data_IF_814503189435
#
_entry.id   IF_814503189435
#
_cell.length_a   1.000
_cell.length_b   1.000
_cell.length_c   1.000
_cell.angle_alpha   90.00
_cell.angle_beta   90.00
_cell.angle_gamma   90.00
#
_symmetry.space_group_name_H-M   'P 1'
#
loop_
_entity.id
_entity.type
_entity.pdbx_description
1 polymer ?
#
# COMPACT_ATOMS: atom_id res chain seq x y z
N UNK A 1 7.90 11.77 -27.54
CA UNK A 1 7.50 11.11 -26.43
C UNK A 1 6.84 9.75 -26.48
N UNK A 2 6.84 9.02 -26.23
CA UNK A 2 5.79 8.13 -26.16
C UNK A 2 5.01 8.36 -24.70
N UNK A 3 4.19 8.85 -25.03
CA UNK A 3 2.99 8.74 -23.60
C UNK A 3 2.24 7.39 -23.72
N UNK A 4 3.57 6.38 -22.81
CA UNK A 4 2.89 5.10 -22.23
C UNK A 4 1.91 5.17 -21.39
N UNK A 5 0.58 5.64 -21.22
CA UNK A 5 -0.15 5.21 -20.14
C UNK A 5 -0.25 3.83 -19.69
N UNK A 6 0.66 3.40 -18.88
CA UNK A 6 -0.09 2.10 -18.40
C UNK A 6 -0.84 1.87 -17.81
N UNK A 7 -1.93 1.93 -17.98
CA UNK A 7 -3.53 1.10 -17.64
C UNK A 7 -2.90 -0.28 -17.28
N UNK A 8 -2.99 -1.05 -16.20
CA UNK A 8 -2.75 -1.76 -15.76
C UNK A 8 -4.12 -2.67 -15.27
N UNK A 9 -5.11 -3.52 -16.39
CA UNK A 9 -6.07 -3.77 -16.42
C UNK A 9 -5.73 -5.29 -15.44
N UNK A 10 -4.93 -4.70 -14.60
CA UNK A 10 -4.63 -6.57 -13.46
C UNK A 10 -5.66 -6.79 -12.27
N UNK A 11 -6.25 -7.22 -11.94
CA UNK A 11 -6.57 -7.44 -10.29
C UNK A 11 -5.47 -7.56 -9.41
N UNK A 12 -5.16 -6.46 -8.62
CA UNK A 12 -4.68 -6.22 -7.69
C UNK A 12 -4.79 -7.21 -6.56
N UNK A 13 -4.18 -8.60 -6.11
CA UNK A 13 -4.33 -9.18 -5.18
C UNK A 13 -4.08 -8.95 -3.81
N UNK A 14 -4.79 -8.66 -2.61
CA UNK A 14 -4.35 -8.68 -1.08
C UNK A 14 -3.47 -9.80 -0.93
N UNK A 15 -2.30 -9.63 -0.30
CA UNK A 15 -1.47 -10.75 0.10
C UNK A 15 -1.19 -10.12 2.12
N UNK A 16 -2.35 -11.30 2.52
CA UNK A 16 -2.75 -10.95 4.19
C UNK A 16 -2.91 -12.29 4.41
N UNK A 17 -2.47 -12.83 5.60
CA UNK A 17 -2.33 -13.78 6.28
C UNK A 17 -3.37 -14.40 6.23
N UNK A 18 -4.45 -15.65 6.62
CA UNK A 18 -4.97 -16.67 6.46
C UNK A 18 -6.06 -16.01 7.65
N UNK A 19 -5.25 -15.84 8.88
CA UNK A 19 -5.51 -15.58 10.17
C UNK A 19 -5.21 -14.30 10.57
N UNK A 20 -5.98 -13.33 11.54
CA UNK A 20 -5.67 -12.15 12.46
C UNK A 20 -5.87 -13.02 13.94
N UNK A 21 -4.97 -13.22 14.65
CA UNK A 21 -4.78 -13.53 15.76
C UNK A 21 -4.75 -12.55 17.17
N UNK A 22 -4.42 -11.43 16.97
CA UNK A 22 -4.65 -10.33 18.13
C UNK A 22 -5.73 -9.69 18.31
N UNK A 23 -7.20 -10.65 17.86
CA UNK A 23 -8.58 -10.14 18.08
C UNK A 23 -9.52 -10.57 18.85
N UNK A 24 -9.90 -10.32 19.39
CA UNK A 24 -11.16 -10.55 20.38
C UNK A 24 -11.94 -11.42 19.74
N UNK A 25 -13.18 -12.16 20.55
CA UNK A 25 -14.35 -12.95 20.35
C UNK A 25 -15.15 -11.92 18.92
N UNK A 26 -15.73 -12.19 18.27
CA UNK A 26 -17.19 -11.79 17.92
C UNK A 26 -17.71 -11.19 18.50
N UNK A 27 -18.43 -9.70 18.72
CA UNK A 27 -19.65 -9.79 19.50
C UNK A 27 -21.05 -10.78 19.31
N UNK A 28 -21.54 -10.90 20.19
CA UNK A 28 -22.61 -12.07 20.08
C UNK A 28 -24.16 -11.67 20.37
N UNK A 29 -23.92 -10.33 21.60
CA UNK A 29 -25.13 -9.46 21.61
C UNK A 29 -25.51 -9.31 20.44
N UNK A 30 -27.10 -9.28 20.22
CA UNK A 30 -28.19 -9.29 19.52
C UNK A 30 -28.63 -7.21 19.82
N UNK A 31 -28.38 -6.85 20.97
CA UNK A 31 -29.00 -5.63 21.43
C UNK A 31 -27.84 -5.05 22.35
N UNK A 32 -27.76 -3.59 21.65
CA UNK A 32 -26.10 -2.91 22.27
C UNK A 32 -27.23 -2.19 23.74
N UNK A 33 -28.02 -2.01 24.58
CA UNK A 33 -28.55 -1.64 25.59
C UNK A 33 -27.53 -1.97 26.40
N UNK A 34 -26.37 -3.09 26.89
CA UNK A 34 -25.79 -3.44 27.82
C UNK A 34 -24.26 -3.43 27.20
N UNK A 35 -24.01 -3.11 25.94
CA UNK A 35 -22.77 -3.81 24.64
C UNK A 35 -21.89 -4.51 25.55
N UNK A 36 -20.84 -4.62 24.61
CA UNK A 36 -19.68 -5.77 25.21
C UNK A 36 -18.81 -5.32 26.30
N UNK A 37 -19.20 -6.37 27.33
CA UNK A 37 -18.24 -5.67 28.51
C UNK A 37 -16.45 -6.21 28.11
N UNK A 38 -15.95 -5.30 28.84
CA UNK A 38 -14.59 -5.05 28.36
C UNK A 38 -13.33 -6.28 28.97
N UNK A 39 -14.08 -6.96 30.25
CA UNK A 39 -12.99 -7.99 30.04
C UNK A 39 -13.44 -9.34 28.71
N UNK A 40 -14.36 -9.09 27.99
CA UNK A 40 -14.50 -10.28 26.55
C UNK A 40 -14.05 -9.55 25.76
N UNK A 41 -13.04 -8.29 25.59
CA UNK A 41 -11.88 -7.77 24.83
C UNK A 41 -10.65 -8.48 24.92
N UNK A 42 -10.35 -8.73 26.39
CA UNK A 42 -8.97 -8.56 26.52
C UNK A 42 -8.23 -9.77 26.20
N UNK A 43 -8.77 -10.92 25.58
CA UNK A 43 -8.62 -12.80 25.56
C UNK A 43 -8.67 -12.29 23.32
N UNK A 44 -7.11 -12.42 23.03
CA UNK A 44 -6.97 -12.85 22.01
C UNK A 44 -7.44 -14.14 21.56
N UNK A 45 -8.17 -14.07 20.17
CA UNK A 45 -8.95 -15.04 19.99
C UNK A 45 -8.37 -15.25 17.91
N UNK A 46 -8.21 -16.60 17.59
CA UNK A 46 -7.15 -16.51 16.23
C UNK A 46 -9.06 -16.30 15.26
N UNK A 47 -9.01 -15.53 14.19
CA UNK A 47 -9.80 -15.20 13.72
C UNK A 47 -9.78 -15.14 11.61
N UNK A 48 -10.65 -15.64 11.04
CA UNK A 48 -10.14 -15.74 9.43
C UNK A 48 -10.43 -14.50 9.04
N UNK A 49 -9.54 -14.34 8.55
CA UNK A 49 -9.17 -12.81 8.19
C UNK A 49 -10.27 -12.48 6.57
N UNK A 50 -10.62 -11.86 6.77
CA UNK A 50 -11.89 -11.12 5.34
C UNK A 50 -11.32 -10.53 4.11
N UNK A 51 -10.26 -10.22 4.15
CA UNK A 51 -9.30 -9.70 3.39
C UNK A 51 -8.23 -11.06 2.67
N UNK A 52 -8.57 -12.25 3.24
CA UNK A 52 -7.68 -13.00 2.25
C UNK A 52 -8.35 -13.70 1.53
N UNK A 53 -7.32 -13.79 -0.12
CA UNK A 53 -7.29 -13.94 -1.28
C UNK A 53 -8.93 -13.44 -2.14
N UNK A 54 -8.78 -11.82 -1.40
CA UNK A 54 -9.55 -10.84 -2.53
C UNK A 54 -8.83 -9.91 -3.09
N UNK A 55 -9.39 -9.26 -3.89
CA UNK A 55 -8.81 -8.48 -4.97
C UNK A 55 -9.21 -7.01 -4.65
N UNK A 56 -8.60 -6.43 -5.01
CA UNK A 56 -9.11 -4.89 -5.19
C UNK A 56 -9.59 -4.55 -7.08
N UNK A 57 -10.51 -4.36 -7.15
CA UNK A 57 -11.28 -3.77 -8.07
C UNK A 57 -11.20 -3.15 -9.06
N UNK A 58 -11.27 -1.99 -8.19
CA UNK A 58 -10.69 -0.88 -9.08
C UNK A 58 -9.20 0.26 -8.54
N UNK A 59 -8.32 -0.26 -9.39
CA UNK A 59 -6.74 0.39 -9.58
C UNK A 59 -6.44 1.02 -10.03
N UNK A 60 -5.97 2.26 -10.01
CA UNK A 60 -5.32 3.10 -11.29
C UNK A 60 -4.01 3.98 -10.68
N UNK A 61 -2.71 3.35 -11.61
CA UNK A 61 -1.68 3.88 -11.37
C UNK A 61 -0.89 4.53 -12.79
N UNK A 62 -1.09 6.35 -12.17
CA UNK A 62 -0.67 6.94 -13.83
C UNK A 62 0.77 7.06 -13.49
N UNK A 63 1.80 6.94 -14.53
CA UNK A 63 2.99 7.28 -14.51
C UNK A 63 3.33 8.18 -15.89
N UNK A 64 4.08 9.58 -15.88
CA UNK A 64 5.00 9.64 -16.45
C UNK A 64 6.48 9.88 -16.40
N UNK A 65 7.39 9.54 -17.06
CA UNK A 65 8.13 9.59 -17.41
C UNK A 65 9.15 9.62 -18.51
N UNK A 66 9.88 10.64 -18.46
CA UNK A 66 11.07 11.22 -19.50
C UNK A 66 12.75 10.68 -19.31
N UNK A 67 12.88 10.55 -20.39
CA UNK A 67 14.70 10.75 -20.26
C UNK A 67 15.22 11.51 -21.14
N UNK A 68 15.84 12.13 -20.51
CA UNK A 68 16.79 13.23 -20.96
C UNK A 68 18.41 12.68 -20.98
N UNK A 69 19.62 12.72 -22.35
CA UNK A 69 20.41 12.60 -22.66
C UNK A 69 21.27 13.40 -22.93
N UNK A 70 22.56 14.15 -22.43
CA UNK A 70 23.52 14.56 -22.82
C UNK A 70 24.97 13.70 -23.06
N UNK A 71 25.20 13.88 -24.41
CA UNK A 71 26.62 13.57 -24.76
C UNK A 71 27.72 14.42 -24.94
N UNK A 72 28.62 15.12 -23.57
CA UNK A 72 29.54 16.01 -22.95
C UNK A 72 30.74 15.43 -23.44
N UNK A 73 31.30 15.98 -24.94
CA UNK A 73 32.91 15.79 -25.10
C UNK A 73 32.52 14.02 -25.07
N UNK A 74 33.22 13.45 -26.19
CA UNK A 74 33.60 12.48 -26.97
C UNK A 74 33.49 11.14 -26.11
N UNK A 75 33.43 10.99 -24.53
CA UNK A 75 33.77 9.81 -23.58
C UNK A 75 32.38 9.75 -22.06
N UNK A 76 31.93 11.23 -22.54
CA UNK A 76 30.66 10.96 -21.26
C UNK A 76 29.27 11.18 -21.60
N UNK A 77 28.44 10.08 -20.88
CA UNK A 77 26.77 10.78 -21.32
C UNK A 77 26.73 10.74 -20.00
N UNK A 78 25.83 12.12 -19.66
CA UNK A 78 25.17 12.40 -18.41
C UNK A 78 23.65 11.77 -19.05
N UNK A 79 22.88 11.13 -18.34
CA UNK A 79 21.24 10.81 -18.25
C UNK A 79 20.78 10.64 -16.91
N UNK A 80 19.04 11.39 -17.59
CA UNK A 80 18.87 11.47 -16.51
C UNK A 80 17.32 11.47 -16.19
N UNK A 81 16.31 10.45 -15.35
CA UNK A 81 15.18 10.28 -15.47
C UNK A 81 14.39 11.16 -14.51
N UNK A 82 13.03 11.81 -15.20
CA UNK A 82 12.32 12.43 -14.95
C UNK A 82 11.05 12.33 -14.46
N UNK A 83 10.23 11.91 -13.68
CA UNK A 83 8.50 11.35 -13.49
C UNK A 83 7.84 11.76 -12.58
N UNK A 84 6.40 11.94 -12.95
CA UNK A 84 5.52 12.01 -11.89
C UNK A 84 4.67 10.66 -11.73
N UNK A 85 4.53 10.61 -10.48
CA UNK A 85 3.40 9.74 -10.52
C UNK A 85 2.70 9.62 -9.28
N UNK A 86 1.08 9.06 -9.57
CA UNK A 86 -0.34 9.38 -9.04
C UNK A 86 -0.77 7.99 -8.90
N UNK A 87 -1.21 7.49 -7.87
CA UNK A 87 -2.32 6.48 -7.99
C UNK A 87 -3.50 6.54 -6.85
N UNK A 88 -4.33 5.44 -7.26
CA UNK A 88 -5.15 5.97 -6.77
C UNK A 88 -5.74 3.94 -6.50
N UNK A 89 -6.51 4.03 -5.51
CA UNK A 89 -7.15 2.96 -4.96
C UNK A 89 -8.25 2.98 -4.61
N UNK A 90 -9.35 1.89 -4.52
CA UNK A 90 -10.26 1.97 -4.34
C UNK A 90 -11.18 0.58 -4.43
N UNK A 91 -11.46 -0.13 -3.01
CA UNK A 91 -12.40 -1.05 -2.62
C UNK A 91 -12.89 -1.18 -1.21
N UNK A 92 -13.68 -2.34 -1.25
CA UNK A 92 -14.88 -2.33 -0.63
C UNK A 92 -13.28 -3.03 1.08
N UNK A 93 -14.28 -2.46 2.19
CA UNK A 93 -13.16 -2.43 3.39
C UNK A 93 -13.07 -4.10 4.12
N UNK A 94 -13.76 -5.14 3.32
CA UNK A 94 -13.63 -6.18 3.08
C UNK A 94 -11.87 -6.48 2.69
N UNK A 95 -11.21 -6.18 1.30
CA UNK A 95 -9.99 -6.17 0.73
C UNK A 95 -8.94 -5.88 1.59
N UNK A 96 -9.45 -4.91 2.74
CA UNK A 96 -8.39 -3.90 2.94
C UNK A 96 -8.11 -4.11 5.24
N UNK A 97 -8.68 -5.88 5.21
CA UNK A 97 -8.62 -6.23 6.12
C UNK A 97 -8.87 -5.12 7.30
N UNK A 98 -10.13 -3.96 7.46
CA UNK A 98 -9.89 -3.02 8.53
C UNK A 98 -10.70 -3.70 10.04
N UNK A 99 -10.12 -3.80 10.97
CA UNK A 99 -10.49 -4.34 12.09
C UNK A 99 -11.10 -2.59 12.75
N UNK A 100 -12.08 -2.97 13.89
CA UNK A 100 -12.32 -2.21 15.29
C UNK A 100 -12.85 -2.58 16.64
N UNK A 101 -12.73 -2.00 17.56
CA UNK A 101 -13.54 -1.97 18.61
C UNK A 101 -15.03 -1.29 18.47
N UNK A 102 -15.76 -2.33 18.44
CA UNK A 102 -17.61 -1.87 18.60
C UNK A 102 -18.23 -2.62 19.73
N UNK A 103 -18.88 -1.78 20.05
CA UNK A 103 -19.94 -2.02 21.50
C UNK A 103 -19.26 -1.76 22.54
N UNK A 104 -17.83 -1.40 23.06
CA UNK A 104 -17.23 -1.85 24.07
C UNK A 104 -18.29 -0.71 25.47
N UNK A 105 -18.93 -1.77 26.13
CA UNK A 105 -19.68 -0.95 27.74
C UNK A 105 -18.53 -0.85 28.47
N UNK A 106 -17.70 0.51 28.57
CA UNK A 106 -16.58 0.93 29.49
C UNK A 106 -16.42 2.21 29.37
N UNK A 107 -16.42 2.74 31.20
CA UNK A 107 -16.14 4.17 30.82
C UNK A 107 -14.44 5.03 30.15
N UNK A 108 -13.90 3.95 29.89
CA UNK A 108 -12.48 3.97 28.73
C UNK A 108 -12.10 2.78 27.53
N UNK A 109 -11.79 2.94 27.00
CA UNK A 109 -10.42 1.97 26.36
C UNK A 109 -9.52 2.04 26.92
N UNK A 110 -9.17 0.64 27.79
CA UNK A 110 -7.84 0.19 27.94
C UNK A 110 -7.20 0.04 26.83
N UNK A 111 -5.81 -0.57 26.76
CA UNK A 111 -4.93 -0.66 25.68
C UNK A 111 -4.79 -2.07 25.58
N UNK A 112 -5.46 -2.96 26.62
CA UNK A 112 -5.73 -4.40 26.15
C UNK A 112 -6.95 -4.71 25.89
N UNK A 113 -7.75 -3.77 25.63
CA UNK A 113 -9.33 -3.93 24.52
C UNK A 113 -8.68 -4.13 23.23
N UNK A 114 -9.14 -5.82 22.88
CA UNK A 114 -8.64 -5.66 21.42
C UNK A 114 -10.38 -5.60 20.53
N UNK A 115 -9.22 -5.54 18.76
CA UNK A 115 -10.38 -5.49 18.54
C UNK A 115 -11.63 -6.41 17.85
N UNK A 116 -12.65 -5.98 17.96
CA UNK A 116 -13.72 -7.38 17.78
C UNK A 116 -14.42 -7.59 16.68
N UNK A 117 -14.63 -6.66 15.83
CA UNK A 117 -15.17 -6.70 14.42
C UNK A 117 -14.12 -6.38 12.93
N UNK A 118 -14.55 -7.07 12.10
CA UNK A 118 -14.03 -6.59 10.57
C UNK A 118 -15.10 -5.79 9.88
N UNK A 119 -14.91 -4.63 9.44
CA UNK A 119 -15.42 -3.86 8.50
C UNK A 119 -15.79 -4.16 7.28
N UNK A 120 -16.65 -4.83 6.99
CA UNK A 120 -16.91 -5.66 5.26
C UNK A 120 -17.99 -4.59 4.77
N UNK A 121 -18.61 -3.78 5.42
CA UNK A 121 -19.54 -2.71 4.36
C UNK A 121 -19.32 -1.51 4.61
N UNK A 122 -18.09 -1.10 4.31
CA UNK A 122 -17.17 -0.03 4.43
C UNK A 122 -16.58 -0.15 2.82
N UNK A 123 -16.26 1.59 2.26
CA UNK A 123 -15.61 1.46 0.95
C UNK A 123 -14.52 2.53 1.55
N UNK A 124 -12.99 1.69 1.14
CA UNK A 124 -11.79 2.54 1.72
C UNK A 124 -11.30 3.30 0.14
N UNK A 125 -10.54 4.35 -0.21
CA UNK A 125 -10.52 5.18 -1.01
C UNK A 125 -8.94 5.61 -0.38
N UNK A 126 -7.74 4.66 -1.23
CA UNK A 126 -6.79 5.91 -0.99
C UNK A 126 -6.27 6.78 -2.26
N UNK A 127 -5.47 7.66 -2.52
CA UNK A 127 -5.00 8.64 -3.16
C UNK A 127 -3.45 9.19 -2.75
N UNK A 128 -3.40 8.91 -3.94
CA UNK A 128 -2.09 9.72 -3.61
C UNK A 128 -1.91 11.33 -4.64
N UNK A 129 -1.51 12.08 -4.02
CA UNK A 129 -0.73 13.29 -4.32
C UNK A 129 0.29 13.02 -5.19
N UNK A 130 0.32 13.97 -6.54
CA UNK A 130 1.40 13.80 -7.33
C UNK A 130 3.14 13.49 -7.08
N UNK A 131 3.86 12.70 -7.03
CA UNK A 131 4.97 13.01 -6.54
C UNK A 131 6.10 12.72 -7.94
N UNK A 132 7.07 14.20 -7.78
CA UNK A 132 7.88 14.50 -8.57
C UNK A 132 9.52 13.13 -8.18
N UNK A 133 9.60 12.49 -9.12
CA UNK A 133 11.14 11.49 -8.80
C UNK A 133 11.91 11.71 -9.90
N UNK A 134 12.97 11.84 -9.89
CA UNK A 134 14.16 12.18 -10.50
C UNK A 134 15.43 11.01 -10.20
N UNK A 135 16.20 10.92 -10.87
CA UNK A 135 17.76 10.07 -10.97
C UNK A 135 18.36 10.69 -11.91
N UNK A 136 19.28 11.02 -11.99
CA UNK A 136 20.63 10.85 -12.61
C UNK A 136 21.85 10.59 -12.45
N UNK A 137 22.22 10.11 -13.64
CA UNK A 137 23.77 8.74 -13.78
C UNK A 137 24.63 9.01 -14.49
N UNK A 138 25.85 9.07 -14.69
CA UNK A 138 26.42 9.48 -15.66
C UNK A 138 27.36 7.86 -16.27
N UNK A 139 27.56 8.02 -17.54
CA UNK A 139 28.91 6.70 -17.79
C UNK A 139 30.24 7.49 -18.37
N UNK A 140 31.01 6.82 -18.15
CA UNK A 140 32.39 7.61 -18.82
C UNK A 140 32.86 6.04 -18.96
N UNK A 141 33.48 6.07 -20.86
CA UNK A 141 34.15 5.09 -20.84
C UNK A 141 36.02 5.58 -21.10
N UNK A 142 36.75 4.75 -20.22
CA UNK A 142 38.23 5.07 -20.44
C UNK A 142 38.54 3.96 -21.50
N UNK A 143 39.09 4.40 -22.56
CA UNK A 143 40.42 3.29 -23.00
C UNK A 143 41.66 4.88 -23.62
N UNK A 144 42.14 3.92 -22.88
CA UNK A 144 43.89 4.40 -23.34
C UNK A 144 44.32 4.16 -24.61
N UNK A 145 44.20 4.27 -25.97
CA UNK A 145 45.16 3.70 -27.12
C UNK A 145 46.68 3.77 -26.50
N UNK A 146 47.23 2.52 -26.18
CA UNK A 146 48.47 3.03 -26.30
C UNK A 146 48.94 3.53 -27.00
N UNK A 147 50.07 4.90 -26.11
CA UNK A 147 51.70 5.71 -26.57
C UNK A 147 51.76 6.89 -25.94
N UNK A 148 51.68 6.80 -24.56
CA UNK A 148 52.51 7.34 -23.88
C UNK A 148 53.94 6.81 -23.85
N UNK A 149 54.69 7.20 -24.78
CA UNK A 149 56.28 7.35 -24.51
C UNK A 149 57.17 7.93 -23.52
N UNK A 150 57.11 7.27 -22.41
CA UNK A 150 58.01 7.34 -21.30
C UNK A 150 59.16 8.45 -21.29
#
# INVERSE_FOLDING_TARGET
GFYGDYVFDRVLKTDTTKTVDDMAAAPTQPDQATGVTATSTNTAVSRNNVAYGKHIHDAEWATNSAYLALNIWDRFDVFCTLGASSGYFKAGSDAFSVVGLFGLHATSVANTNLPNVFLTQGVVELYTDTSFSWSIGARGALWECGCATL
#
